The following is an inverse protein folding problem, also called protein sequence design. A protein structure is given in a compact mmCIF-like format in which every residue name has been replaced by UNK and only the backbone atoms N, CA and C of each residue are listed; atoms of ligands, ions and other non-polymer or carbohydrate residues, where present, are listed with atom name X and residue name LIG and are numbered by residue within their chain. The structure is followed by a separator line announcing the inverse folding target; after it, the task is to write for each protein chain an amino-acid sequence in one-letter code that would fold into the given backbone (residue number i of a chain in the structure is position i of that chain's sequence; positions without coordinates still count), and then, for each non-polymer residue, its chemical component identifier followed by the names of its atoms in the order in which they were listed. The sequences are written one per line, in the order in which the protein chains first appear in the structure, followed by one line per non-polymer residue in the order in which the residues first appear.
data_IF_007268306005
#
_entry.id   IF_007268306005
#
_cell.length_a   1.000
_cell.length_b   1.000
_cell.length_c   1.000
_cell.angle_alpha   90.00
_cell.angle_beta   90.00
_cell.angle_gamma   90.00
#
_symmetry.space_group_name_H-M   'P 1'
#
loop_
_entity.id
_entity.type
_entity.pdbx_description
1 polymer ?
#
# COMPACT_ATOMS: atom_id res chain seq x y z
N UNK A 1 13.55 7.39 16.05
CA UNK A 1 14.05 7.23 14.68
C UNK A 1 14.23 8.50 14.37
N UNK A 2 15.77 9.22 13.72
CA UNK A 2 16.07 10.12 12.90
C UNK A 2 15.54 10.52 11.48
N UNK A 3 15.64 11.28 10.85
CA UNK A 3 15.40 11.50 9.16
C UNK A 3 16.51 10.46 8.80
N UNK A 4 17.40 10.50 9.26
CA UNK A 4 18.49 9.50 8.62
C UNK A 4 18.42 8.05 9.00
N UNK A 5 17.77 7.69 10.13
CA UNK A 5 17.39 6.34 10.47
C UNK A 5 16.44 6.35 9.60
N UNK A 6 15.44 6.59 9.22
CA UNK A 6 14.18 6.43 8.27
C UNK A 6 14.19 6.37 6.75
N UNK A 7 15.04 7.00 6.50
CA UNK A 7 16.22 7.31 4.81
C UNK A 7 16.84 6.08 5.09
N UNK A 8 17.90 5.44 6.03
CA UNK A 8 18.90 4.21 5.23
C UNK A 8 18.00 2.94 5.80
N UNK A 9 16.42 3.42 6.60
CA UNK A 9 15.95 2.06 6.53
C UNK A 9 14.91 2.27 4.82
N UNK A 10 14.68 2.99 4.73
CA UNK A 10 13.92 2.95 3.31
C UNK A 10 14.85 2.38 2.26
N UNK A 11 16.31 3.02 1.97
CA UNK A 11 17.24 2.21 1.10
C UNK A 11 17.26 0.67 1.38
N UNK A 12 17.16 0.20 2.71
CA UNK A 12 17.68 -1.43 3.07
C UNK A 12 16.27 -2.02 2.49
N UNK A 13 15.19 -1.54 2.28
CA UNK A 13 14.08 -2.11 1.69
C UNK A 13 13.51 -2.22 0.40
N UNK A 14 14.67 -3.51 -0.41
CA UNK A 14 14.35 -3.65 -1.69
C UNK A 14 13.58 -5.13 -1.70
N UNK A 15 13.11 -5.04 -3.38
CA UNK A 15 12.33 -6.38 -3.34
C UNK A 15 13.43 -7.07 -4.28
N UNK A 16 13.56 -8.29 -4.52
CA UNK A 16 14.18 -9.59 -5.59
C UNK A 16 13.04 -10.16 -6.22
N UNK A 17 13.25 -10.91 -6.92
CA UNK A 17 13.08 -11.65 -8.10
C UNK A 17 13.94 -12.58 -7.83
N UNK A 18 13.76 -13.77 -7.08
CA UNK A 18 14.72 -15.35 -7.05
C UNK A 18 14.69 -16.09 -7.90
N UNK A 19 15.20 -17.00 -8.42
CA UNK A 19 15.05 -18.25 -9.13
C UNK A 19 16.44 -19.05 -7.94
N UNK A 20 15.32 -19.50 -7.39
CA UNK A 20 15.72 -20.91 -6.17
C UNK A 20 16.03 -22.02 -6.65
N UNK A 21 17.21 -22.06 -6.48
CA UNK A 21 18.09 -23.78 -6.65
C UNK A 21 17.59 -24.71 -5.22
N UNK A 22 16.56 -25.48 -5.59
CA UNK A 22 15.97 -25.95 -4.12
C UNK A 22 17.15 -26.79 -3.74
N UNK A 23 17.86 -27.77 -4.52
CA UNK A 23 19.00 -29.02 -4.46
C UNK A 23 20.38 -28.01 -3.94
N UNK A 24 20.79 -27.08 -4.91
CA UNK A 24 21.69 -25.98 -4.36
C UNK A 24 21.49 -25.30 -2.83
N UNK A 25 20.56 -25.15 -2.44
CA UNK A 25 19.90 -24.21 -1.56
C UNK A 25 20.81 -22.40 -2.04
N UNK A 26 20.84 -22.33 -3.24
CA UNK A 26 21.50 -20.85 -3.68
C UNK A 26 20.74 -20.58 -5.00
N UNK A 27 20.87 -19.12 -4.80
CA UNK A 27 19.83 -18.49 -5.83
C UNK A 27 21.04 -18.72 -7.49
N UNK A 28 19.82 -19.24 -8.07
CA UNK A 28 20.78 -19.50 -9.43
C UNK A 28 20.87 -17.88 -10.25
N UNK A 29 19.82 -17.24 -9.98
CA UNK A 29 20.38 -15.61 -10.38
C UNK A 29 19.24 -15.04 -9.59
N UNK A 30 19.30 -13.19 -9.39
CA UNK A 30 18.30 -12.82 -8.91
C UNK A 30 18.17 -11.40 -9.70
N UNK A 31 17.38 -10.82 -9.52
CA UNK A 31 17.31 -9.48 -10.27
C UNK A 31 16.36 -8.19 -9.55
N UNK A 32 17.00 -7.23 -9.03
CA UNK A 32 16.90 -6.41 -7.66
C UNK A 32 15.06 -5.51 -8.48
N UNK A 33 14.38 -5.89 -7.76
CA UNK A 33 12.98 -4.86 -7.90
C UNK A 33 12.60 -3.21 -7.67
N UNK A 34 12.89 -2.39 -8.06
CA UNK A 34 12.67 -1.10 -7.78
C UNK A 34 11.91 -1.02 -6.75
N UNK A 35 10.68 -1.80 -5.69
CA UNK A 35 10.28 -1.62 -4.57
C UNK A 35 9.99 -3.23 -3.81
N UNK A 36 9.82 -2.86 -2.58
CA UNK A 36 9.72 -4.17 -2.42
C UNK A 36 8.16 -4.68 -2.44
N UNK A 37 6.99 -6.00 -1.75
CA UNK A 37 5.66 -6.24 -1.46
C UNK A 37 5.73 -6.31 -3.41
N UNK A 38 6.30 -6.70 -4.29
CA UNK A 38 6.03 -7.10 -5.52
C UNK A 38 5.06 -8.90 -5.44
N UNK A 39 4.27 -8.85 -6.58
CA UNK A 39 3.50 -9.62 -6.59
C UNK A 39 4.15 -11.03 -6.58
N UNK A 40 2.44 -11.88 -6.83
CA UNK A 40 3.50 -13.75 -7.43
C UNK A 40 4.24 -13.45 -8.76
N UNK A 41 4.61 -14.72 -8.84
CA UNK A 41 5.41 -15.11 -10.33
C UNK A 41 4.44 -16.21 -10.75
N UNK A 42 5.01 -16.38 -12.11
CA UNK A 42 4.39 -17.45 -13.25
C UNK A 42 5.34 -18.23 -13.73
N UNK A 43 5.64 -19.45 -13.73
CA UNK A 43 6.85 -19.86 -14.70
C UNK A 43 5.78 -20.53 -16.16
N UNK A 44 6.59 -20.72 -16.98
CA UNK A 44 6.16 -21.44 -18.35
C UNK A 44 6.96 -22.57 -19.22
N UNK A 45 6.29 -23.61 -19.85
CA UNK A 45 7.13 -24.41 -20.49
C UNK A 45 7.83 -23.62 -21.78
N UNK A 46 7.46 -22.29 -21.97
CA UNK A 46 8.17 -21.68 -23.06
C UNK A 46 9.78 -21.17 -22.62
N UNK A 47 9.83 -21.34 -21.77
CA UNK A 47 11.40 -20.46 -20.72
C UNK A 47 11.02 -19.38 -20.40
N UNK A 48 9.96 -18.96 -19.92
CA UNK A 48 9.42 -17.53 -19.34
C UNK A 48 9.24 -17.52 -18.16
N UNK A 49 9.42 -16.45 -17.49
CA UNK A 49 8.95 -16.23 -15.43
C UNK A 49 8.22 -14.63 -16.13
N UNK A 50 6.72 -15.23 -15.80
CA UNK A 50 6.21 -13.94 -15.49
C UNK A 50 5.73 -13.12 -14.09
N UNK A 51 6.29 -12.09 -13.54
CA UNK A 51 6.27 -11.50 -12.44
C UNK A 51 5.25 -9.74 -12.63
N UNK A 52 4.35 -9.45 -11.58
CA UNK A 52 3.87 -7.95 -11.18
C UNK A 52 4.89 -7.60 -10.50
N UNK A 53 4.95 -6.02 -10.28
CA UNK A 53 5.93 -5.64 -9.45
C UNK A 53 5.17 -4.24 -8.77
N UNK A 54 5.68 -4.21 -7.91
CA UNK A 54 4.98 -3.16 -7.11
C UNK A 54 5.29 -1.67 -7.72
N UNK A 55 6.02 -1.60 -8.47
CA UNK A 55 6.50 -0.33 -9.39
C UNK A 55 5.51 -0.27 -10.83
N UNK A 56 3.99 -1.04 -10.61
CA UNK A 56 3.33 -0.93 -11.68
C UNK A 56 3.62 -1.62 -13.02
N UNK A 57 4.65 -2.80 -13.07
CA UNK A 57 5.42 -3.40 -14.02
C UNK A 57 4.72 -4.80 -14.18
N UNK A 58 3.87 -4.70 -14.96
CA UNK A 58 4.11 -6.85 -15.63
C UNK A 58 5.35 -7.00 -16.29
N UNK A 59 5.98 -8.13 -15.80
CA UNK A 59 7.57 -8.16 -16.90
C UNK A 59 7.40 -9.81 -17.26
N UNK A 60 8.09 -10.07 -18.45
CA UNK A 60 8.39 -11.28 -18.81
C UNK A 60 10.23 -11.19 -18.31
N UNK A 61 10.47 -12.67 -18.21
CA UNK A 61 11.97 -13.00 -17.42
C UNK A 61 12.21 -14.12 -18.17
N UNK A 62 13.64 -14.56 -19.44
CA UNK A 62 14.45 -15.16 -18.86
C UNK A 62 14.09 -16.39 -18.14
N UNK A 63 13.95 -17.63 -18.02
CA UNK A 63 13.73 -18.27 -16.69
C UNK A 63 15.51 -19.11 -16.17
N UNK A 64 16.16 -19.24 -17.60
CA UNK A 64 17.53 -19.79 -17.30
C UNK A 64 18.52 -18.70 -16.67
N UNK A 65 18.32 -17.36 -16.93
CA UNK A 65 19.37 -16.27 -16.95
C UNK A 65 18.37 -14.97 -16.07
N UNK A 66 17.05 -14.78 -15.77
CA UNK A 66 16.35 -13.87 -15.18
C UNK A 66 16.46 -12.84 -15.58
N UNK A 67 17.12 -12.46 -17.16
CA UNK A 67 17.29 -11.37 -18.24
C UNK A 67 15.55 -11.09 -18.57
N UNK A 68 15.44 -9.60 -18.79
CA UNK A 68 13.94 -9.32 -18.92
C UNK A 68 13.81 -8.94 -20.26
N UNK A 69 12.83 -9.97 -20.81
CA UNK A 69 12.67 -9.89 -22.29
C UNK A 69 11.45 -8.74 -22.70
N UNK A 70 10.44 -8.48 -21.57
CA UNK A 70 9.48 -7.46 -22.19
C UNK A 70 8.80 -6.60 -20.85
N UNK A 71 8.27 -5.66 -20.80
CA UNK A 71 7.38 -5.20 -19.45
C UNK A 71 6.43 -4.71 -20.30
N UNK A 72 5.38 -4.04 -19.67
CA UNK A 72 4.28 -3.31 -19.47
C UNK A 72 4.23 -2.40 -18.31
N UNK A 73 3.52 -1.30 -18.14
CA UNK A 73 3.19 -0.38 -17.27
C UNK A 73 1.58 -0.30 -16.96
N UNK A 74 1.18 -1.27 -16.01
CA UNK A 74 -0.10 -1.66 -15.85
C UNK A 74 -0.93 -0.27 -14.99
N UNK A 75 -0.29 0.50 -15.00
CA UNK A 75 -0.97 2.34 -14.71
C UNK A 75 -1.26 1.99 -12.97
N UNK A 76 -0.60 1.09 -11.95
CA UNK A 76 -1.03 0.64 -10.74
C UNK A 76 -0.11 -0.99 -10.50
N UNK A 77 0.15 -0.94 -9.26
CA UNK A 77 0.99 -1.54 -8.42
C UNK A 77 0.54 -3.14 -8.88
N UNK A 78 1.08 -4.50 -8.83
CA UNK A 78 0.48 -5.53 -9.17
C UNK A 78 1.13 -6.69 -8.10
N UNK A 79 0.51 -7.16 -6.73
CA UNK A 79 0.08 -8.11 -6.09
C UNK A 79 0.06 -9.35 -6.30
N UNK A 80 -1.06 -9.83 -7.60
CA UNK A 80 -1.55 -10.64 -7.82
C UNK A 80 -0.62 -11.80 -8.75
N UNK A 81 -0.52 -12.90 -8.64
CA UNK A 81 0.21 -13.48 -9.79
C UNK A 81 -0.01 -13.31 -10.68
N UNK A 82 0.44 -13.44 -11.88
CA UNK A 82 -0.23 -13.88 -13.44
C UNK A 82 -0.81 -15.43 -13.60
N UNK A 83 -1.81 -15.78 -14.04
CA UNK A 83 -1.94 -16.79 -14.85
C UNK A 83 -1.66 -16.89 -16.31
N UNK A 84 -1.74 -18.02 -17.04
CA UNK A 84 -1.57 -18.34 -18.04
C UNK A 84 -2.49 -19.48 -19.13
N UNK A 85 -3.70 -18.95 -20.00
CA UNK A 85 -4.56 -20.38 -20.35
C UNK A 85 -4.91 -20.20 -21.64
N UNK A 86 -5.40 -21.34 -22.15
CA UNK A 86 -5.45 -21.26 -24.31
C UNK A 86 -7.07 -20.81 -24.24
N UNK A 87 -7.61 -20.15 -25.33
CA UNK A 87 -8.26 -20.38 -25.91
C UNK A 87 -8.94 -20.14 -27.62
N UNK A 88 -9.66 -20.90 -28.05
CA UNK A 88 -9.29 -21.61 -29.40
C UNK A 88 -8.08 -21.30 -30.38
N UNK A 89 -6.95 -21.99 -29.49
CA UNK A 89 -5.80 -21.59 -29.85
C UNK A 89 -4.32 -20.85 -29.87
N UNK A 90 -5.21 -19.86 -29.12
CA UNK A 90 -4.35 -19.01 -28.64
C UNK A 90 -4.03 -18.51 -27.01
N UNK A 91 -2.82 -18.14 -27.08
CA UNK A 91 -1.86 -18.49 -25.43
C UNK A 91 -2.73 -16.78 -24.80
N UNK A 92 -3.22 -16.83 -23.84
CA UNK A 92 -3.02 -15.73 -23.08
C UNK A 92 -2.72 -15.91 -21.75
N UNK A 93 -2.15 -14.39 -21.25
CA UNK A 93 -1.64 -14.57 -19.49
C UNK A 93 -2.27 -13.29 -19.35
N UNK A 94 -2.88 -13.53 -17.93
CA UNK A 94 -3.45 -12.30 -17.56
C UNK A 94 -3.49 -12.35 -15.86
N UNK A 95 -3.70 -10.56 -15.50
CA UNK A 95 -3.55 -10.67 -14.49
C UNK A 95 -4.04 -9.71 -13.25
N UNK A 96 -4.64 -9.82 -12.24
CA UNK A 96 -5.21 -8.80 -11.37
C UNK A 96 -4.54 -7.56 -11.14
N UNK A 97 -4.16 -6.52 -12.02
CA UNK A 97 -3.28 -5.48 -11.40
C UNK A 97 -4.17 -4.86 -10.59
N UNK A 98 -3.82 -4.57 -9.44
CA UNK A 98 -4.32 -3.83 -8.22
C UNK A 98 -3.64 -3.31 -6.87
N UNK A 99 -2.65 -2.34 -6.51
CA UNK A 99 -2.01 -2.16 -5.26
C UNK A 99 -2.73 -2.48 -4.05
N UNK A 100 -2.04 -3.57 -3.11
CA UNK A 100 -3.27 -3.89 -2.32
C UNK A 100 -2.20 -4.48 -0.97
N UNK A 101 -2.80 -5.05 -0.50
CA UNK A 101 -2.20 -6.31 0.85
C UNK A 101 -1.15 -5.20 1.51
N UNK A 102 -0.68 -5.83 2.68
CA UNK A 102 -0.13 -5.00 3.80
C UNK A 102 0.74 -3.88 3.70
N UNK A 103 1.23 -3.80 2.42
CA UNK A 103 2.09 -2.47 2.13
C UNK A 103 1.27 -1.37 2.54
N UNK A 104 0.53 -1.04 1.22
CA UNK A 104 0.04 0.42 1.23
C UNK A 104 -1.19 0.97 3.06
N UNK A 105 -1.00 -0.28 3.61
CA UNK A 105 -1.44 -0.44 5.21
C UNK A 105 -0.75 -0.18 6.04
N UNK A 106 0.42 -0.60 6.16
CA UNK A 106 1.71 -0.72 6.99
C UNK A 106 2.45 0.38 6.73
N UNK A 107 3.23 0.37 5.62
CA UNK A 107 4.29 0.85 5.23
C UNK A 107 4.49 2.67 5.68
N UNK A 108 2.97 3.56 6.01
CA UNK A 108 2.75 4.16 6.14
C UNK A 108 3.70 5.32 5.16
N UNK A 109 4.70 6.09 5.72
CA UNK A 109 5.50 7.39 4.88
C UNK A 109 6.32 6.47 4.00
N UNK A 110 6.72 5.74 4.48
CA UNK A 110 7.72 5.08 3.11
C UNK A 110 6.58 4.58 2.29
N UNK A 111 5.33 4.04 2.14
CA UNK A 111 4.30 3.23 1.61
C UNK A 111 3.71 4.80 0.59
N UNK A 112 3.70 5.77 1.36
CA UNK A 112 3.39 7.12 1.00
C UNK A 112 4.42 7.63 0.03
N UNK A 113 5.93 8.05 0.44
CA UNK A 113 6.81 8.28 -0.38
C UNK A 113 7.11 7.58 -1.48
N UNK A 114 7.15 6.49 -1.66
CA UNK A 114 7.03 5.23 -3.01
C UNK A 114 5.86 5.49 -3.69
N UNK A 115 4.97 6.30 -3.79
CA UNK A 115 4.16 7.14 -4.58
C UNK A 115 3.09 6.11 -4.60
N UNK A 116 2.70 5.26 -3.63
CA UNK A 116 1.89 4.21 -3.43
C UNK A 116 0.90 4.30 -5.15
N UNK A 117 1.39 3.52 -6.17
CA UNK A 117 1.11 3.00 -7.36
C UNK A 117 -0.24 3.06 -7.22
N UNK A 118 -1.13 3.09 -6.72
CA UNK A 118 -2.75 3.24 -6.39
C UNK A 118 -3.41 3.76 -7.73
N UNK A 119 -3.16 3.25 -8.73
CA UNK A 119 -4.13 3.35 -10.16
C UNK A 119 -5.73 2.50 -10.22
N UNK A 120 -6.04 2.51 -11.17
CA UNK A 120 -7.15 2.15 -11.50
C UNK A 120 -7.03 0.08 -11.18
N UNK A 121 -7.79 -0.27 -10.56
CA UNK A 121 -7.70 -1.48 -10.49
C UNK A 121 -8.41 -2.46 -11.71
N UNK A 122 -7.78 -3.17 -12.40
CA UNK A 122 -8.06 -3.69 -13.74
C UNK A 122 -7.85 -5.46 -13.83
N UNK A 123 -8.72 -5.93 -14.43
CA UNK A 123 -7.90 -7.38 -15.09
C UNK A 123 -7.61 -6.93 -16.50
N UNK A 124 -5.89 -7.36 -16.68
CA UNK A 124 -5.30 -7.62 -17.60
C UNK A 124 -5.23 -8.46 -18.54
N UNK A 125 -5.20 -8.14 -19.77
CA UNK A 125 -5.13 -9.98 -20.64
C UNK A 125 -4.18 -9.37 -21.66
N UNK A 126 -3.31 -10.74 -21.77
CA UNK A 126 -2.05 -9.94 -22.75
C UNK A 126 -1.87 -11.65 -23.86
N UNK A 127 -1.45 -11.21 -25.16
CA UNK A 127 -1.19 -12.09 -25.75
C UNK A 127 -0.52 -11.68 -27.14
N UNK A 128 0.34 -12.61 -27.25
CA UNK A 128 1.08 -12.32 -29.31
C UNK A 128 0.20 -11.45 -30.21
N UNK A 129 0.73 -9.91 -30.64
CA UNK A 129 0.05 -8.89 -30.99
C UNK A 129 -1.29 -8.51 -30.66
N UNK A 130 -1.33 -8.15 -29.39
CA UNK A 130 -2.32 -7.43 -28.74
C UNK A 130 -2.30 -5.77 -29.01
N UNK A 131 -2.54 -4.99 -29.47
CA UNK A 131 -2.77 -3.64 -29.65
C UNK A 131 -3.91 -2.71 -28.96
N UNK A 132 -4.19 -3.54 -27.54
CA UNK A 132 -4.85 -2.64 -26.95
C UNK A 132 -4.25 -1.54 -25.57
N UNK A 133 -4.56 -0.57 -25.51
CA UNK A 133 -4.04 0.72 -24.75
C UNK A 133 -5.41 0.70 -23.49
N UNK A 134 -4.34 0.68 -22.59
CA UNK A 134 -4.96 1.33 -21.53
C UNK A 134 -5.40 2.81 -21.53
N UNK A 135 -6.93 3.48 -20.76
CA UNK A 135 -7.23 4.40 -20.70
C UNK A 135 -6.33 5.35 -19.97
N UNK A 136 -6.33 6.40 -20.41
CA UNK A 136 -5.31 7.63 -19.76
C UNK A 136 -6.05 8.04 -18.72
N UNK A 137 -4.92 7.77 -17.22
CA UNK A 137 -4.82 8.03 -15.96
C UNK A 137 -4.85 9.56 -15.93
N UNK A 138 -6.06 10.77 -15.55
CA UNK A 138 -5.72 11.50 -15.37
C UNK A 138 -5.75 12.04 -13.80
N UNK A 139 -4.63 12.04 -12.66
CA UNK A 139 -4.60 12.52 -11.75
C UNK A 139 -5.60 12.80 -11.18
N UNK A 140 -6.28 12.74 -10.34
CA UNK A 140 -7.38 13.62 -9.65
C UNK A 140 -7.28 14.68 -8.80
N UNK A 141 -7.75 15.40 -9.80
CA UNK A 141 -7.30 16.74 -8.73
C UNK A 141 -8.56 17.04 -7.47
N UNK A 142 -7.90 16.27 -6.80
CA UNK A 142 -7.96 16.11 -4.96
C UNK A 142 -7.00 16.91 -4.30
N UNK A 143 -6.69 17.86 -4.66
CA UNK A 143 -5.95 18.72 -3.53
C UNK A 143 -7.20 18.97 -2.13
N UNK A 144 -7.07 17.92 -1.40
CA UNK A 144 -8.10 18.40 -0.37
C UNK A 144 -7.37 19.50 0.49
N UNK A 145 -7.88 20.41 0.59
CA UNK A 145 -7.60 21.37 1.38
C UNK A 145 -6.70 21.02 3.04
N UNK A 146 -5.07 21.10 3.17
CA UNK A 146 -4.75 20.89 4.41
C UNK A 146 -5.19 20.68 5.37
N UNK A 147 -5.74 19.99 5.90
CA UNK A 147 -6.37 20.38 7.79
C UNK A 147 -4.79 19.84 8.64
N UNK A 148 -4.37 20.91 9.19
CA UNK A 148 -3.46 21.33 10.66
C UNK A 148 -4.28 21.13 11.64
N UNK A 149 -4.27 20.33 12.90
CA UNK A 149 -5.16 20.64 13.85
C UNK A 149 -3.84 21.38 14.37
N UNK A 150 -4.23 22.02 16.07
CA UNK A 150 -3.35 22.63 16.73
C UNK A 150 -2.46 21.26 17.36
N UNK A 151 -1.56 21.69 17.95
CA UNK A 151 -0.79 21.36 18.91
C UNK A 151 -1.74 20.92 20.08
N UNK A 152 -1.85 19.88 20.38
CA UNK A 152 -2.91 19.16 21.87
C UNK A 152 -2.05 19.58 22.83
N UNK A 153 -2.63 20.65 23.79
CA UNK A 153 -2.21 20.68 25.43
C UNK A 153 -1.56 19.69 26.30
N UNK A 154 -2.60 18.66 26.27
CA UNK A 154 -2.21 17.22 26.94
C UNK A 154 -1.20 15.97 26.34
N UNK A 155 -0.25 16.49 26.71
CA UNK A 155 1.16 15.74 26.00
C UNK A 155 1.18 14.12 25.82
N UNK A 156 -0.03 13.84 27.81
CA UNK A 156 0.24 12.91 28.26
C UNK A 156 -1.04 11.42 27.91
N UNK A 157 -1.98 12.62 27.36
CA UNK A 157 -2.84 11.97 26.62
C UNK A 157 -2.41 11.73 25.48
N UNK A 158 -1.90 12.63 24.64
CA UNK A 158 -0.95 12.33 23.39
C UNK A 158 -0.48 10.86 23.07
N UNK A 159 0.67 10.78 24.20
CA UNK A 159 1.10 9.61 24.52
C UNK A 159 0.24 8.17 24.99
N UNK A 160 -0.77 8.61 25.38
CA UNK A 160 -1.69 7.00 25.30
C UNK A 160 -2.19 6.98 24.52
N UNK A 161 -2.50 8.05 23.82
CA UNK A 161 -3.51 7.85 22.39
C UNK A 161 -2.60 7.36 21.14
N UNK A 162 -1.31 7.29 21.16
CA UNK A 162 -0.11 7.04 20.32
C UNK A 162 -0.19 5.08 20.86
N UNK A 163 -0.48 5.05 21.56
CA UNK A 163 -0.45 3.17 22.25
C UNK A 163 -1.82 2.65 21.68
N UNK A 164 -2.83 3.45 22.28
CA UNK A 164 -4.30 3.34 21.57
C UNK A 164 -3.99 2.75 19.96
N UNK A 165 -3.96 3.51 19.66
CA UNK A 165 -3.84 3.87 17.89
C UNK A 165 -2.82 3.02 17.75
N UNK A 166 -2.03 2.46 18.01
CA UNK A 166 -1.17 1.18 17.62
C UNK A 166 -1.67 -0.05 17.58
N UNK A 167 -2.41 -0.22 18.85
CA UNK A 167 -3.48 -1.38 18.91
C UNK A 167 -5.07 -1.21 18.18
N UNK A 168 -5.48 -0.61 17.67
CA UNK A 168 -6.74 0.03 17.32
C UNK A 168 -6.81 0.35 16.20
N UNK A 169 -6.10 1.25 15.49
CA UNK A 169 -6.22 2.05 14.05
C UNK A 169 -5.31 1.96 13.40
N UNK A 170 -3.73 1.27 13.69
CA UNK A 170 -2.81 1.23 12.40
C UNK A 170 -2.98 0.60 11.48
N UNK A 171 -3.52 -0.50 11.61
CA UNK A 171 -3.76 -1.43 10.93
C UNK A 171 -4.65 -1.46 9.43
N UNK A 172 -5.24 0.22 9.81
CA UNK A 172 -6.12 0.67 8.35
C UNK A 172 -5.50 2.04 7.98
N UNK A 173 -5.10 2.70 9.09
CA UNK A 173 -5.48 4.31 8.95
C UNK A 173 -3.77 4.12 8.89
N UNK A 174 -2.43 3.76 8.92
CA UNK A 174 -1.41 3.37 8.81
C UNK A 174 -0.54 3.67 10.31
N UNK A 175 0.97 3.29 9.97
CA UNK A 175 1.60 3.52 10.86
C UNK A 175 2.13 5.12 11.34
N UNK A 176 1.99 5.10 12.80
CA UNK A 176 2.16 6.73 13.06
C UNK A 176 1.42 7.86 12.25
N UNK A 177 -0.23 7.30 12.37
CA UNK A 177 -1.47 7.65 11.41
C UNK A 177 -0.99 8.54 10.25
N UNK A 178 -0.27 7.88 9.44
CA UNK A 178 0.42 7.97 8.18
C UNK A 178 0.03 7.14 7.50
N UNK A 179 -1.50 7.44 6.33
CA UNK A 179 -2.01 6.34 6.03
C UNK A 179 -1.56 7.10 4.34
N UNK A 180 -0.97 5.47 3.47
CA UNK A 180 -0.64 5.49 2.06
C UNK A 180 -1.50 5.38 1.63
N UNK A 181 -3.14 5.81 1.22
CA UNK A 181 -4.10 5.38 0.29
C UNK A 181 -5.32 4.91 0.82
N UNK A 182 -5.45 3.61 1.05
CA UNK A 182 -6.62 2.46 1.00
C UNK A 182 -7.65 2.95 1.91
N UNK A 183 -7.44 3.52 3.10
CA UNK A 183 -7.87 4.09 4.22
C UNK A 183 -7.39 5.64 4.05
N UNK A 184 -8.92 6.51 5.15
CA UNK A 184 -8.54 7.57 5.06
C UNK A 184 -7.42 8.32 5.84
N UNK A 185 -6.88 9.18 5.42
CA UNK A 185 -5.28 10.07 6.90
C UNK A 185 -6.01 10.72 7.78
N UNK A 186 -6.21 10.24 9.06
CA UNK A 186 -6.66 10.76 9.82
C UNK A 186 -6.15 11.98 10.46
N UNK A 187 -4.98 12.18 9.74
CA UNK A 187 -4.49 13.36 10.43
C UNK A 187 -5.07 14.58 9.42
N UNK A 188 -5.55 14.73 8.58
CA UNK A 188 -5.79 15.21 7.73
C UNK A 188 -7.85 15.28 7.53
N UNK A 189 -8.24 14.56 8.58
CA UNK A 189 -9.82 14.28 8.42
C UNK A 189 -10.40 15.35 9.59
N UNK A 190 -11.25 16.45 9.15
CA UNK A 190 -12.21 17.10 9.92
C UNK A 190 -12.78 16.42 11.01
N UNK A 191 -12.91 15.57 10.90
CA UNK A 191 -14.05 15.14 11.95
C UNK A 191 -13.39 14.52 13.03
N UNK A 192 -12.37 14.33 13.07
CA UNK A 192 -11.08 13.86 14.42
C UNK A 192 -11.42 14.90 15.51
N UNK A 193 -11.73 16.07 15.33
CA UNK A 193 -12.02 17.00 15.92
C UNK A 193 -13.47 17.34 16.47
N UNK A 194 -14.69 16.30 15.97
CA UNK A 194 -15.47 16.55 15.72
C UNK A 194 -16.47 15.76 17.03
N UNK A 195 -17.50 15.67 17.15
CA UNK A 195 -18.19 14.67 17.61
C UNK A 195 -18.63 13.63 17.02
N UNK A 196 -18.43 13.59 15.96
CA UNK A 196 -18.83 13.15 14.74
C UNK A 196 -17.25 11.31 15.00
N UNK A 197 -16.26 12.11 15.40
CA UNK A 197 -15.50 11.04 15.47
C UNK A 197 -16.10 9.90 16.88
N UNK A 198 -16.36 10.44 18.08
CA UNK A 198 -17.04 9.54 18.55
C UNK A 198 -17.98 8.83 18.43
N UNK A 199 -19.17 9.46 17.32
CA UNK A 199 -19.50 8.23 17.18
C UNK A 199 -19.38 7.55 16.31
N UNK A 200 -18.69 7.76 15.55
CA UNK A 200 -17.90 7.02 14.67
C UNK A 200 -16.99 5.43 15.59
N UNK A 201 -16.56 5.80 16.49
CA UNK A 201 -16.22 5.07 17.19
C UNK A 201 -16.43 4.18 18.13
N UNK A 202 -17.26 4.80 18.50
CA UNK A 202 -18.76 3.88 19.59
C UNK A 202 -19.84 3.85 19.71
N UNK A 203 -20.58 4.74 18.18
CA UNK A 203 -21.78 4.17 18.28
C UNK A 203 -21.57 2.96 16.35
N UNK A 204 -20.58 3.72 15.87
CA UNK A 204 -20.40 2.62 14.64
C UNK A 204 -21.10 3.48 13.37
N UNK A 205 -20.93 4.41 13.64
CA UNK A 205 -21.57 5.56 12.00
C UNK A 205 -21.13 5.06 10.93
N UNK A 206 -19.65 4.68 10.86
CA UNK A 206 -19.10 4.23 9.51
C UNK A 206 -19.08 2.62 9.53
N UNK A 207 -19.84 1.83 10.13
CA UNK A 207 -20.03 0.21 10.29
C UNK A 207 -19.92 -0.29 8.46
N UNK A 208 -21.20 0.31 8.20
CA UNK A 208 -21.53 -0.11 7.02
C UNK A 208 -20.55 0.11 5.65
N UNK A 209 -19.54 0.81 5.90
CA UNK A 209 -18.48 1.06 5.06
C UNK A 209 -17.20 0.28 5.52
N UNK A 210 -16.97 -0.37 6.49
CA UNK A 210 -15.93 -1.03 7.35
C UNK A 210 -14.84 -0.33 8.61
N UNK A 211 -15.42 0.74 8.59
CA UNK A 211 -15.24 1.39 10.03
C UNK A 211 -15.46 0.42 10.81
N UNK A 212 -14.60 -0.24 12.13
CA UNK A 212 -15.81 -0.88 13.04
C UNK A 212 -15.64 -0.08 13.72
N UNK A 213 -17.16 -0.46 14.72
CA UNK A 213 -17.39 0.21 16.47
C UNK A 213 -16.11 -0.26 17.14
N UNK A 214 -15.75 0.30 17.97
CA UNK A 214 -15.24 -0.42 19.11
C UNK A 214 -15.96 -0.19 20.59
N UNK A 215 -17.27 0.14 20.62
CA UNK A 215 -17.67 0.34 21.77
C UNK A 215 -17.35 -0.94 22.70
N UNK A 216 -17.35 -0.65 24.07
CA UNK A 216 -17.09 -1.85 25.19
C UNK A 216 -15.55 -2.14 25.18
N UNK A 217 -14.57 -1.65 24.07
CA UNK A 217 -13.46 -1.61 24.04
C UNK A 217 -12.42 -0.34 24.33
N UNK A 218 -13.35 0.89 23.82
CA UNK A 218 -12.35 2.35 23.83
C UNK A 218 -13.68 2.75 25.04
N UNK A 219 -13.12 3.91 26.01
CA UNK A 219 -14.31 4.14 26.56
C UNK A 219 -13.82 5.86 25.84
N UNK A 220 -14.54 7.43 26.57
CA UNK A 220 -14.83 8.46 26.02
C UNK A 220 -13.12 9.01 26.15
N UNK A 221 -12.73 8.81 27.35
CA UNK A 221 -10.88 9.00 27.73
C UNK A 221 -10.36 8.48 26.80
N UNK A 222 -10.24 7.30 26.24
CA UNK A 222 -9.63 7.06 25.20
C UNK A 222 -9.99 7.52 23.56
N UNK A 223 -11.16 7.71 23.30
CA UNK A 223 -11.48 9.00 22.25
C UNK A 223 -10.80 10.26 22.07
N UNK A 224 -10.85 10.93 23.92
CA UNK A 224 -9.53 12.09 23.51
C UNK A 224 -8.30 11.96 23.85
N UNK A 225 -7.69 10.79 24.17
CA UNK A 225 -6.43 10.58 23.87
C UNK A 225 -6.19 10.26 22.58
N UNK A 226 -6.89 9.55 21.96
CA UNK A 226 -6.64 9.24 20.39
C UNK A 226 -6.58 10.81 19.31
N UNK A 227 -7.74 11.72 19.82
CA UNK A 227 -7.89 12.92 19.60
C UNK A 227 -6.31 13.41 20.19
N UNK A 228 -6.11 13.34 20.92
CA UNK A 228 -4.77 14.59 21.21
C UNK A 228 -3.73 14.32 20.37
N UNK A 229 -3.61 12.73 20.18
CA UNK A 229 -2.14 12.10 19.10
C UNK A 229 -2.88 12.41 17.78
N UNK A 230 -3.98 12.07 17.01
CA UNK A 230 -4.24 12.63 15.70
C UNK A 230 -3.58 13.89 15.82
N UNK A 231 -4.05 14.79 16.48
CA UNK A 231 -3.85 16.28 16.80
C UNK A 231 -2.30 16.68 16.64
N UNK A 232 -1.39 15.83 17.62
CA UNK A 232 -0.22 15.84 17.48
C UNK A 232 0.64 16.02 16.21
N UNK A 233 0.10 14.25 15.54
CA UNK A 233 0.52 14.17 14.26
C UNK A 233 0.06 14.92 13.21
N UNK A 234 -0.77 15.11 13.10
CA UNK A 234 -1.39 16.30 12.69
C UNK A 234 -0.40 17.83 12.47
N UNK A 235 -0.45 18.04 13.55
CA UNK A 235 0.61 19.27 14.14
C UNK A 235 2.10 19.03 13.45
N UNK A 236 2.59 17.94 14.21
CA UNK A 236 3.86 17.77 13.94
C UNK A 236 4.38 17.35 12.03
N UNK A 237 3.78 16.65 11.15
CA UNK A 237 3.96 16.33 10.04
C UNK A 237 3.29 17.40 9.47
N UNK A 238 2.30 17.92 9.36
CA UNK A 238 0.99 18.97 8.29
C UNK A 238 1.48 20.32 9.16
N UNK A 239 1.99 20.89 9.14
CA UNK A 239 1.86 22.53 10.14
C UNK A 239 3.38 23.08 9.77
N UNK A 240 3.95 21.97 9.13
CA UNK A 240 5.22 22.41 8.34
C UNK A 240 5.11 22.78 7.12
#
# INVERSE_FOLDING_TARGET
MTGADLAALHASMKGWLIAWDPVRQAPAWKVEQAAPFNGGVLATGGGLVFAGTAARELAAYDDSTGARLWRFDAQTGIVAPPITYTLDGRQYVAVMAGAGGGWPLLGGPMALKAGNPVGPNRLLIFALDGNAKLPTVTPGKAVRKRIVNAMPTDLAAAARGDTLYGRFCLRCHGTSAVSSGPYPDLRQSPLVMGHEFETILLEGALASQGMPSFKGKLTRGDIDALRAYLSRRSYEDLGQ
#
